data_IF_574863648192
#
_entry.id   IF_574863648192
#
_cell.length_a   1.000
_cell.length_b   1.000
_cell.length_c   1.000
_cell.angle_alpha   90.00
_cell.angle_beta   90.00
_cell.angle_gamma   90.00
#
_symmetry.space_group_name_H-M   'P 1'
#
loop_
_entity.id
_entity.type
_entity.pdbx_description
1 polymer ?
#
# COMPACT_ATOMS: atom_id res chain seq x y z
N UNK A 1 -8.25 -13.98 40.79
CA UNK A 1 -8.74 -13.85 39.94
C UNK A 1 -9.42 -12.96 39.55
N UNK A 2 -9.68 -11.44 40.75
CA UNK A 2 -10.35 -10.35 40.16
C UNK A 2 -9.88 -9.54 39.78
N UNK A 3 -8.34 -9.23 39.53
CA UNK A 3 -7.21 -8.08 38.91
C UNK A 3 -7.58 -8.44 37.07
N UNK A 4 -7.78 -9.52 36.84
CA UNK A 4 -7.38 -9.89 35.58
C UNK A 4 -9.18 -9.54 35.32
N UNK A 5 -9.83 -9.70 35.29
CA UNK A 5 -11.93 -9.27 35.38
C UNK A 5 -11.66 -8.11 35.15
N UNK A 6 -11.04 -7.06 36.23
CA UNK A 6 -11.37 -5.48 36.58
C UNK A 6 -10.08 -5.14 35.38
N UNK A 7 -9.32 -5.45 34.87
CA UNK A 7 -8.86 -4.98 33.64
C UNK A 7 -9.27 -5.31 32.79
N UNK A 8 -9.93 -6.38 31.95
CA UNK A 8 -10.47 -6.76 30.59
C UNK A 8 -11.50 -6.07 31.12
N UNK A 9 -12.72 -5.85 32.17
CA UNK A 9 -13.87 -4.84 31.80
C UNK A 9 -13.02 -3.38 31.87
N UNK A 10 -11.96 -3.02 32.06
CA UNK A 10 -11.31 -1.24 32.02
C UNK A 10 -11.21 -1.39 30.28
N UNK A 11 -10.52 -2.23 29.85
CA UNK A 11 -10.19 -2.21 28.25
C UNK A 11 -11.70 -2.64 27.72
N UNK A 12 -12.35 -3.25 28.05
CA UNK A 12 -13.82 -3.36 27.29
C UNK A 12 -14.29 -2.30 27.11
N UNK A 13 -14.66 -1.38 28.56
CA UNK A 13 -15.11 0.30 28.78
C UNK A 13 -14.30 0.94 28.02
N UNK A 14 -13.16 1.13 28.03
CA UNK A 14 -11.72 2.05 26.84
C UNK A 14 -12.51 1.76 25.45
N UNK A 15 -12.74 0.37 24.74
CA UNK A 15 -12.67 -0.11 23.72
C UNK A 15 -14.24 0.61 23.10
N UNK A 16 -14.91 0.33 23.82
CA UNK A 16 -16.89 1.06 24.15
C UNK A 16 -16.87 2.31 24.17
N UNK A 17 -16.12 2.94 24.72
CA UNK A 17 -15.32 4.44 24.81
C UNK A 17 -14.96 5.08 23.54
N UNK A 18 -14.44 4.38 22.78
CA UNK A 18 -13.84 4.88 21.57
C UNK A 18 -14.48 4.41 19.93
N UNK A 19 -15.48 3.41 20.65
CA UNK A 19 -16.10 2.77 19.18
C UNK A 19 -17.24 3.99 19.49
N UNK A 20 -18.08 4.48 20.72
CA UNK A 20 -18.96 5.17 20.28
C UNK A 20 -18.64 7.04 19.64
N UNK A 21 -17.52 7.29 19.67
CA UNK A 21 -16.93 7.94 19.02
C UNK A 21 -16.56 7.88 17.40
N UNK A 22 -17.13 6.64 16.92
CA UNK A 22 -16.58 6.64 15.21
C UNK A 22 -17.77 7.21 14.72
N UNK A 23 -16.90 8.19 13.02
CA UNK A 23 -18.22 8.53 12.15
C UNK A 23 -19.04 7.83 12.24
N UNK A 24 -20.52 8.15 12.40
CA UNK A 24 -21.48 7.48 12.42
C UNK A 24 -22.23 7.52 10.75
N UNK A 25 -21.47 8.03 9.69
CA UNK A 25 -21.79 7.88 8.45
C UNK A 25 -20.89 6.92 7.65
N UNK A 26 -20.16 6.31 8.30
CA UNK A 26 -19.38 5.35 7.65
C UNK A 26 -19.31 4.11 8.44
N UNK A 27 -20.26 3.91 9.23
CA UNK A 27 -20.24 2.95 10.38
C UNK A 27 -20.58 1.77 9.81
N UNK A 28 -21.79 1.91 8.76
CA UNK A 28 -22.39 0.37 8.04
C UNK A 28 -22.08 0.25 6.89
N UNK A 29 -20.78 0.79 6.73
CA UNK A 29 -20.07 0.63 4.82
C UNK A 29 -19.34 -0.84 5.41
N UNK A 30 -19.35 -1.96 4.52
CA UNK A 30 -18.80 -2.73 4.31
C UNK A 30 -17.39 -3.00 4.60
N UNK A 31 -16.81 -3.70 5.40
CA UNK A 31 -15.58 -3.53 6.28
C UNK A 31 -15.15 -2.16 7.20
N UNK A 32 -16.52 -1.82 7.57
CA UNK A 32 -15.96 -0.67 8.77
C UNK A 32 -17.04 -0.82 9.90
N UNK A 33 -17.89 -1.95 9.61
CA UNK A 33 -19.13 -2.44 11.05
C UNK A 33 -17.95 -3.10 12.19
N UNK A 34 -17.14 -3.91 11.87
CA UNK A 34 -16.52 -4.99 13.06
C UNK A 34 -14.82 -4.48 12.62
N UNK A 35 -14.13 -4.30 13.70
CA UNK A 35 -12.87 -3.72 13.19
C UNK A 35 -12.22 -5.08 13.66
N UNK A 36 -12.65 -6.03 14.21
CA UNK A 36 -12.06 -8.08 14.11
C UNK A 36 -11.82 -8.16 12.69
N UNK A 37 -12.97 -7.73 11.67
CA UNK A 37 -12.23 -8.29 10.78
C UNK A 37 -11.41 -7.94 9.28
N UNK A 38 -10.79 -6.50 10.20
CA UNK A 38 -9.84 -6.10 9.25
C UNK A 38 -8.49 -7.53 10.24
N UNK A 39 -8.90 -7.96 11.28
CA UNK A 39 -7.68 -8.43 11.70
C UNK A 39 -7.65 -9.95 11.54
N UNK A 40 -8.28 -10.41 10.96
CA UNK A 40 -9.33 -11.77 10.31
C UNK A 40 -8.56 -11.36 9.06
N UNK A 41 -8.49 -10.37 7.98
CA UNK A 41 -8.08 -10.26 6.73
C UNK A 41 -6.39 -10.37 6.99
N UNK A 42 -5.90 -9.69 7.89
CA UNK A 42 -4.40 -9.26 7.71
C UNK A 42 -3.75 -10.55 8.11
N UNK A 43 -4.53 -11.56 9.15
CA UNK A 43 -4.02 -12.76 9.39
C UNK A 43 -4.04 -13.83 8.46
N UNK A 44 -5.31 -13.76 7.56
CA UNK A 44 -5.38 -14.79 6.56
C UNK A 44 -4.48 -14.29 5.51
N UNK A 45 -3.85 -12.59 5.26
CA UNK A 45 -3.39 -12.50 4.27
C UNK A 45 -2.09 -13.17 4.81
N UNK A 46 -1.27 -13.35 5.91
CA UNK A 46 0.25 -13.53 6.18
C UNK A 46 -0.07 -15.26 6.51
N UNK A 47 -1.02 -15.98 6.40
CA UNK A 47 -0.99 -17.21 6.30
C UNK A 47 -1.02 -17.89 4.98
N UNK A 48 -1.48 -17.01 4.24
CA UNK A 48 -1.57 -17.31 2.55
C UNK A 48 -0.52 -17.23 2.08
N UNK A 49 0.64 -16.04 2.84
CA UNK A 49 2.18 -15.80 2.15
C UNK A 49 2.71 -16.64 2.74
N UNK A 50 2.89 -17.39 3.58
CA UNK A 50 3.02 -18.34 4.31
C UNK A 50 3.13 -19.46 3.46
N UNK A 51 1.58 -19.88 3.89
CA UNK A 51 0.92 -21.10 3.04
C UNK A 51 1.25 -21.67 1.58
N UNK A 52 1.11 -20.02 0.92
CA UNK A 52 0.98 -19.96 -0.11
C UNK A 52 2.27 -20.51 -1.50
N UNK A 53 3.70 -19.50 -0.57
CA UNK A 53 4.93 -19.94 -1.07
C UNK A 53 5.60 -21.29 -0.69
N UNK A 54 4.90 -22.34 0.20
CA UNK A 54 5.73 -23.42 0.63
C UNK A 54 4.53 -24.04 -0.16
N UNK A 55 3.72 -24.40 -0.33
CA UNK A 55 2.52 -25.23 -1.59
C UNK A 55 3.44 -24.82 -3.28
N UNK A 56 3.70 -23.54 -2.99
CA UNK A 56 3.75 -23.60 -4.53
C UNK A 56 5.09 -23.84 -4.83
N UNK A 57 6.13 -23.64 -3.72
CA UNK A 57 7.52 -24.07 -4.16
C UNK A 57 7.51 -25.29 -4.83
N UNK A 58 6.72 -26.41 -4.42
CA UNK A 58 6.69 -28.00 -5.28
C UNK A 58 5.52 -27.70 -6.61
N UNK A 59 4.84 -26.86 -6.98
CA UNK A 59 4.19 -26.85 -7.62
C UNK A 59 4.88 -25.87 -9.08
N UNK A 60 4.39 -26.11 -10.39
CA UNK A 60 4.56 -24.90 -11.71
C UNK A 60 3.93 -24.25 -11.59
N UNK A 61 4.66 -22.76 -11.92
CA UNK A 61 4.06 -21.89 -12.39
C UNK A 61 2.93 -21.54 -13.31
N UNK A 62 1.30 -21.01 -12.69
CA UNK A 62 0.48 -20.82 -13.21
C UNK A 62 0.81 -19.88 -14.21
N UNK A 63 0.12 -20.19 -15.29
CA UNK A 63 0.06 -18.89 -16.40
C UNK A 63 -1.05 -17.91 -16.27
N UNK A 64 -0.87 -16.70 -15.52
CA UNK A 64 -2.20 -16.26 -15.16
C UNK A 64 -2.00 -14.40 -15.77
N UNK A 65 -1.42 -14.36 -17.45
CA UNK A 65 -1.44 -13.78 -18.01
C UNK A 65 -2.62 -12.72 -18.07
N UNK A 66 -4.35 -13.31 -18.57
CA UNK A 66 -5.24 -12.08 -18.82
C UNK A 66 -5.32 -11.89 -17.40
N UNK A 67 -5.60 -12.93 -16.31
CA UNK A 67 -6.28 -12.68 -15.25
C UNK A 67 -5.47 -11.50 -14.69
N UNK A 68 -3.77 -11.13 -14.32
CA UNK A 68 -3.69 -10.03 -14.10
C UNK A 68 -3.22 -9.06 -14.84
N UNK A 69 -3.81 -8.75 -16.55
CA UNK A 69 -4.13 -7.76 -17.02
C UNK A 69 -4.97 -7.17 -16.34
N UNK A 70 -7.00 -7.91 -16.38
CA UNK A 70 -7.66 -7.10 -16.23
C UNK A 70 -7.30 -6.97 -14.40
N UNK A 71 -7.13 -7.11 -14.03
CA UNK A 71 -6.82 -7.42 -12.33
C UNK A 71 -5.69 -6.00 -12.67
N UNK A 72 -4.79 -5.86 -13.05
CA UNK A 72 -4.07 -4.51 -13.24
C UNK A 72 -4.95 -3.13 -13.61
N UNK A 73 -5.70 -3.59 -14.73
CA UNK A 73 -6.28 -2.65 -15.69
C UNK A 73 -7.55 -2.16 -14.57
N UNK A 74 -8.60 -3.08 -14.02
CA UNK A 74 -9.37 -2.48 -12.90
C UNK A 74 -8.37 -1.77 -11.95
N UNK A 75 -7.66 -2.16 -11.40
CA UNK A 75 -7.13 -1.24 -10.19
C UNK A 75 -6.38 -0.07 -10.46
N UNK A 76 -5.78 0.27 -11.90
CA UNK A 76 -5.66 1.67 -12.56
C UNK A 76 -7.07 2.62 -12.90
N UNK A 77 -8.12 1.64 -13.07
CA UNK A 77 -8.88 2.38 -13.38
C UNK A 77 -9.94 3.02 -12.03
N UNK A 78 -9.98 2.08 -11.17
CA UNK A 78 -10.61 2.54 -9.43
C UNK A 78 -9.49 3.27 -9.07
N UNK A 79 -8.57 3.51 -9.17
CA UNK A 79 -7.37 4.59 -8.61
C UNK A 79 -7.58 6.24 -9.39
N UNK A 80 -7.51 5.49 -10.50
CA UNK A 80 -7.72 7.02 -11.68
C UNK A 80 -9.21 7.40 -10.99
N UNK A 81 -10.36 6.55 -11.47
CA UNK A 81 -11.80 7.02 -10.18
C UNK A 81 -11.06 7.94 -8.98
N UNK A 82 -10.54 7.18 -8.00
CA UNK A 82 -10.90 8.16 -6.63
C UNK A 82 -9.32 9.45 -6.75
N UNK A 83 -8.33 9.04 -8.03
CA UNK A 83 -8.01 10.82 -7.65
C UNK A 83 -8.55 11.53 -8.16
N UNK A 84 -9.87 11.55 -9.30
CA UNK A 84 -11.04 12.35 -10.16
C UNK A 84 -11.66 12.87 -8.87
N UNK A 85 -12.34 11.98 -8.11
CA UNK A 85 -13.43 12.47 -7.29
C UNK A 85 -13.13 13.04 -6.32
N UNK A 86 -12.00 12.07 -5.53
CA UNK A 86 -11.43 12.83 -4.20
C UNK A 86 -10.86 14.21 -5.07
N UNK A 87 -10.36 14.54 -5.84
CA UNK A 87 -10.07 16.33 -6.68
C UNK A 87 -11.73 17.46 -6.88
N UNK A 88 -12.62 16.42 -7.28
CA UNK A 88 -14.14 16.94 -7.11
C UNK A 88 -14.51 17.34 -5.91
N UNK A 89 -14.42 16.42 -4.78
CA UNK A 89 -14.55 16.39 -3.56
C UNK A 89 -14.24 17.28 -2.46
N UNK A 90 -13.03 17.26 -2.82
CA UNK A 90 -12.10 18.81 -2.41
C UNK A 90 -12.98 19.76 -3.18
N UNK A 91 -13.12 19.92 -4.01
CA UNK A 91 -13.40 21.40 -4.80
C UNK A 91 -14.51 21.56 -4.32
N UNK A 92 -15.73 21.05 -4.06
CA UNK A 92 -16.89 20.99 -3.63
C UNK A 92 -17.35 21.42 -2.38
N UNK A 93 -16.28 20.83 -1.79
CA UNK A 93 -16.45 21.27 0.07
C UNK A 93 -15.48 22.06 0.26
N UNK A 94 -14.65 22.46 -0.97
CA UNK A 94 -13.69 24.42 -0.51
C UNK A 94 -12.73 23.82 0.31
N UNK A 95 -12.34 22.54 -0.35
CA UNK A 95 -11.06 22.11 0.41
C UNK A 95 -10.17 23.25 0.08
N UNK A 96 -8.79 23.26 1.21
CA UNK A 96 -7.33 24.08 0.61
C UNK A 96 -6.40 22.35 0.23
N UNK A 97 -5.43 22.77 -0.50
CA UNK A 97 -4.62 21.53 -0.20
C UNK A 97 -4.14 21.10 1.34
N UNK A 98 -3.97 21.77 2.59
CA UNK A 98 -3.91 21.16 3.32
C UNK A 98 -4.87 22.48 4.43
N UNK A 99 -4.73 21.53 5.90
CA UNK A 99 -5.48 21.99 6.69
C UNK A 99 -6.84 22.40 6.71
N UNK A 100 -7.47 20.83 6.34
CA UNK A 100 -9.03 20.89 6.11
C UNK A 100 -9.88 19.96 7.33
N UNK A 101 -10.97 20.66 8.27
CA UNK A 101 -10.85 19.88 8.98
C UNK A 101 -11.99 18.93 8.40
N UNK A 102 -11.93 17.97 9.28
CA UNK A 102 -13.65 16.35 8.68
C UNK A 102 -14.41 16.80 8.93
N UNK A 103 -15.36 17.37 8.17
CA UNK A 103 -16.71 17.37 7.97
C UNK A 103 -17.87 16.59 7.96
N UNK A 104 -18.47 16.66 9.22
CA UNK A 104 -19.20 15.42 9.53
C UNK A 104 -20.05 15.16 9.30
N UNK A 105 -21.08 16.47 8.63
CA UNK A 105 -22.00 15.97 7.74
C UNK A 105 -22.57 15.61 6.38
N UNK A 106 -23.83 15.67 6.08
CA UNK A 106 -23.91 15.23 4.81
C UNK A 106 -23.41 15.93 3.84
N UNK A 107 -22.93 17.16 3.88
CA UNK A 107 -21.68 17.72 3.08
C UNK A 107 -20.57 16.91 3.03
N UNK A 108 -20.21 16.66 3.84
CA UNK A 108 -18.44 15.92 3.77
C UNK A 108 -18.60 14.12 3.66
N UNK A 109 -20.10 13.62 3.32
CA UNK A 109 -20.29 12.33 2.86
C UNK A 109 -19.60 11.73 1.49
N UNK A 110 -19.62 12.96 0.25
CA UNK A 110 -18.99 12.17 -0.86
C UNK A 110 -17.85 12.25 -0.58
N UNK A 111 -16.74 13.16 0.20
CA UNK A 111 -15.45 12.71 0.59
C UNK A 111 -15.14 11.59 1.18
N UNK A 112 -16.28 11.66 2.12
CA UNK A 112 -16.09 10.20 3.11
C UNK A 112 -16.06 8.82 2.15
N UNK A 113 -17.03 8.61 0.97
CA UNK A 113 -17.13 7.96 0.10
C UNK A 113 -15.87 7.36 -0.46
N UNK A 114 -15.63 8.43 -0.64
CA UNK A 114 -14.24 8.60 -1.83
C UNK A 114 -12.84 7.91 -1.24
N UNK A 115 -12.73 7.95 -0.16
CA UNK A 115 -11.71 7.65 1.45
C UNK A 115 -12.31 6.19 1.51
N UNK A 116 -13.06 5.95 1.40
CA UNK A 116 -13.87 4.43 2.00
C UNK A 116 -13.76 3.67 0.78
N UNK A 117 -13.44 4.14 -0.35
CA UNK A 117 -13.52 3.63 -1.68
C UNK A 117 -12.04 3.08 -1.56
N UNK A 118 -11.20 4.38 -1.52
CA UNK A 118 -9.61 4.09 -1.09
C UNK A 118 -9.05 3.03 -0.36
N UNK A 119 -9.53 3.53 0.58
CA UNK A 119 -9.86 1.80 1.69
C UNK A 119 -9.85 0.51 1.09
N UNK A 120 -10.97 0.47 0.46
CA UNK A 120 -11.38 -0.70 0.43
C UNK A 120 -10.61 -1.11 -1.08
N UNK A 121 -9.93 -0.37 -2.08
CA UNK A 121 -8.99 -1.03 -2.76
C UNK A 121 -8.21 -1.30 -2.36
N UNK A 122 -7.50 -1.39 -1.05
CA UNK A 122 -6.20 -1.66 -0.52
C UNK A 122 -6.63 -3.32 -0.26
N UNK A 123 -8.03 -3.98 -0.40
CA UNK A 123 -8.12 -5.35 -0.11
C UNK A 123 -8.45 -6.02 -1.58
N UNK A 124 -8.49 -5.25 -2.77
CA UNK A 124 -8.32 -5.74 -3.97
C UNK A 124 -6.49 -5.99 -4.09
N UNK A 125 -6.08 -4.93 -3.82
CA UNK A 125 -4.33 -4.44 -3.95
C UNK A 125 -3.61 -6.17 -3.29
N UNK A 126 -4.23 -6.74 -2.56
CA UNK A 126 -3.93 -8.01 -1.70
C UNK A 126 -3.46 -9.06 -3.01
N UNK A 127 -4.72 -9.33 -3.83
CA UNK A 127 -4.49 -9.74 -4.63
C UNK A 127 -3.42 -9.90 -6.10
N UNK A 128 -3.06 -8.99 -5.64
CA UNK A 128 -1.44 -8.46 -6.23
C UNK A 128 0.10 -10.04 -5.72
N UNK A 129 -0.07 -10.25 -4.34
CA UNK A 129 0.56 -10.89 -3.65
C UNK A 129 0.11 -12.34 -4.26
N UNK A 130 -1.25 -12.58 -4.33
CA UNK A 130 -1.82 -13.78 -4.96
C UNK A 130 -0.93 -14.32 -6.05
N UNK A 131 -1.06 -12.94 -7.04
CA UNK A 131 -0.60 -13.39 -8.63
C UNK A 131 0.81 -13.21 -8.23
N UNK A 132 1.69 -12.55 -7.24
CA UNK A 132 3.08 -13.09 -7.29
C UNK A 132 3.39 -14.54 -6.71
N UNK A 133 2.57 -15.28 -5.56
CA UNK A 133 2.50 -16.12 -5.30
C UNK A 133 2.59 -17.32 -6.63
N UNK A 134 1.28 -17.20 -6.97
CA UNK A 134 0.92 -18.12 -7.90
C UNK A 134 2.15 -18.50 -9.33
N UNK A 135 2.39 -17.26 -9.56
CA UNK A 135 3.61 -17.37 -10.41
C UNK A 135 5.37 -17.40 -9.93
N UNK A 136 5.16 -18.16 -8.85
CA UNK A 136 6.75 -18.18 -8.22
C UNK A 136 7.47 -16.95 -8.60
N UNK A 137 6.53 -15.58 -8.03
CA UNK A 137 7.75 -14.50 -8.52
C UNK A 137 7.75 -14.21 -6.69
N UNK A 138 8.50 -14.92 -5.86
CA UNK A 138 8.60 -14.84 -4.15
C UNK A 138 9.98 -13.73 -4.54
N UNK A 139 10.57 -13.07 -5.24
CA UNK A 139 11.46 -12.49 -5.18
C UNK A 139 10.91 -11.10 -4.79
N UNK A 140 9.07 -11.09 -5.32
CA UNK A 140 8.45 -9.54 -5.55
C UNK A 140 7.60 -9.55 -3.97
N UNK A 141 7.63 -10.54 -3.08
CA UNK A 141 6.98 -10.96 -1.95
C UNK A 141 7.78 -10.29 -1.01
N UNK A 142 8.41 -9.26 -1.30
CA UNK A 142 9.39 -8.70 -0.17
C UNK A 142 8.71 -8.35 1.09
N UNK A 143 9.55 -8.21 1.90
CA UNK A 143 9.60 -7.30 3.41
C UNK A 143 8.73 -6.23 3.03
N UNK A 144 9.06 -5.20 2.42
CA UNK A 144 8.64 -3.99 2.43
C UNK A 144 6.63 -3.73 1.69
N UNK A 145 6.53 -5.09 0.72
CA UNK A 145 5.58 -5.22 0.51
C UNK A 145 4.65 -6.00 0.87
N UNK A 146 4.88 -6.99 1.65
CA UNK A 146 4.02 -7.40 2.92
C UNK A 146 3.95 -6.35 3.62
N UNK A 147 4.67 -5.58 4.42
CA UNK A 147 4.79 -5.01 5.69
C UNK A 147 3.63 -3.13 4.73
N UNK A 148 3.74 -3.24 3.97
CA UNK A 148 3.01 -2.12 3.34
C UNK A 148 1.59 -2.85 3.30
N UNK A 149 1.41 -3.87 2.38
CA UNK A 149 -0.22 -4.18 2.22
C UNK A 149 -0.98 -4.31 3.97
N UNK A 150 0.27 -4.99 4.42
CA UNK A 150 -0.78 -5.42 6.01
C UNK A 150 -1.54 -3.70 6.49
N UNK A 151 -0.12 -3.09 6.95
CA UNK A 151 0.16 -1.44 7.43
C UNK A 151 -1.07 -0.97 7.06
N UNK A 152 -1.09 -0.47 5.97
CA UNK A 152 -1.66 0.09 5.04
C UNK A 152 -3.54 -0.29 5.03
N UNK A 153 -4.12 -1.30 5.20
CA UNK A 153 -5.28 -1.96 5.72
C UNK A 153 -5.46 -1.39 6.90
N UNK A 154 -4.38 -1.67 7.80
CA UNK A 154 -5.15 -1.19 9.64
C UNK A 154 -5.02 0.44 9.77
N UNK A 155 -4.13 0.94 9.00
CA UNK A 155 -3.80 2.82 9.11
C UNK A 155 -5.29 2.91 8.51
N UNK A 156 -5.88 3.07 7.03
CA UNK A 156 -7.01 3.29 7.02
C UNK A 156 -7.97 3.16 7.45
N UNK A 157 -8.41 1.86 8.35
CA UNK A 157 -9.64 1.04 9.08
C UNK A 157 -9.85 2.56 9.95
N UNK A 158 -8.39 2.55 10.82
CA UNK A 158 -8.61 3.76 11.62
C UNK A 158 -8.81 5.28 10.58
N UNK A 159 -8.36 5.29 10.22
CA UNK A 159 -8.33 6.54 9.53
C UNK A 159 -9.72 6.94 9.12
N UNK A 160 -10.89 6.01 8.12
CA UNK A 160 -12.00 6.20 7.99
C UNK A 160 -12.54 6.05 8.83
N UNK A 161 -12.47 5.49 10.23
CA UNK A 161 -13.65 5.01 11.56
C UNK A 161 -13.82 6.51 12.32
N UNK A 162 -12.76 6.82 12.26
CA UNK A 162 -13.09 8.46 12.87
C UNK A 162 -12.73 9.62 12.30
N UNK A 163 -11.78 9.90 11.03
CA UNK A 163 -12.04 11.20 10.63
C UNK A 163 -12.09 11.01 8.82
N UNK A 164 -12.67 10.23 8.35
CA UNK A 164 -13.11 10.21 6.95
C UNK A 164 -13.95 11.28 5.96
N UNK A 165 -12.71 12.16 6.01
CA UNK A 165 -12.33 13.32 5.25
C UNK A 165 -11.70 14.27 6.01
N UNK A 166 -11.38 15.39 5.79
CA UNK A 166 -10.04 17.01 5.81
C UNK A 166 -8.98 16.01 5.25
N UNK A 167 -7.78 16.49 5.89
CA UNK A 167 -6.47 16.12 5.46
C UNK A 167 -6.32 14.73 5.15
N UNK A 168 -6.54 13.90 5.44
CA UNK A 168 -6.92 12.28 5.05
C UNK A 168 -7.06 12.71 3.34
N UNK A 169 -7.64 13.57 3.04
CA UNK A 169 -7.82 13.54 1.47
C UNK A 169 -6.77 13.55 0.06
N UNK A 170 -5.83 14.20 0.99
CA UNK A 170 -4.61 14.32 0.36
C UNK A 170 -3.54 13.28 -0.13
N UNK A 171 -3.37 12.49 1.13
CA UNK A 171 -2.39 11.62 0.93
C UNK A 171 -3.06 10.41 -0.07
N UNK A 172 -4.35 10.35 0.38
CA UNK A 172 -5.20 9.08 -0.25
C UNK A 172 -5.18 9.47 -2.11
N UNK A 173 -5.48 10.81 -2.20
CA UNK A 173 -4.98 11.11 -3.45
C UNK A 173 -3.64 11.52 -4.28
N UNK A 174 -3.27 11.43 -3.63
CA UNK A 174 -1.76 11.52 -4.35
C UNK A 174 -1.48 9.82 -4.48
N UNK A 175 -1.92 9.30 -3.38
CA UNK A 175 -1.18 7.42 -3.08
C UNK A 175 -2.45 6.81 -4.52
N UNK A 176 -3.27 7.31 -4.78
CA UNK A 176 -4.15 6.84 -6.13
C UNK A 176 -3.86 7.26 -7.17
N UNK A 177 -3.19 8.74 -7.45
CA UNK A 177 -2.76 9.25 -8.63
C UNK A 177 -1.55 7.93 -8.81
N UNK A 178 -0.21 8.11 -8.11
CA UNK A 178 0.69 7.07 -8.59
C UNK A 178 0.50 5.43 -8.14
N UNK A 179 -1.11 4.82 -7.72
CA UNK A 179 -0.96 3.65 -8.34
C UNK A 179 -1.86 3.94 -9.45
N UNK A 180 -2.34 4.85 -9.87
CA UNK A 180 -3.23 4.79 -11.24
C UNK A 180 -1.84 4.83 -12.38
N UNK A 181 -0.91 5.49 -11.95
CA UNK A 181 0.65 5.66 -12.41
C UNK A 181 1.21 4.15 -12.98
N UNK A 182 1.07 3.46 -11.68
CA UNK A 182 2.21 2.24 -11.05
C UNK A 182 1.49 0.99 -12.06
N UNK A 183 -0.43 0.41 -11.74
CA UNK A 183 -1.10 -0.26 -12.20
C UNK A 183 -0.77 -0.33 -13.85
N UNK A 184 -1.39 1.25 -14.48
CA UNK A 184 -0.92 1.48 -16.17
C UNK A 184 0.42 0.56 -16.55
N UNK A 185 1.34 0.91 -15.78
CA UNK A 185 2.75 0.56 -16.38
C UNK A 185 2.83 -1.36 -15.99
N UNK A 186 2.39 -1.81 -15.24
CA UNK A 186 2.07 -3.25 -14.77
C UNK A 186 1.43 -3.87 -15.70
N UNK A 187 0.12 -3.41 -16.44
CA UNK A 187 -0.89 -3.37 -17.35
C UNK A 187 0.00 -3.47 -18.88
N UNK A 188 1.08 -2.37 -19.10
CA UNK A 188 1.84 -2.38 -20.07
C UNK A 188 2.73 -3.45 -20.28
N UNK A 189 3.54 -3.90 -19.01
CA UNK A 189 4.25 -4.11 -19.00
C UNK A 189 3.72 -6.17 -19.37
N UNK A 190 2.47 -6.13 -18.71
CA UNK A 190 1.68 -7.73 -18.70
C UNK A 190 1.65 -7.73 -20.43
N UNK A 191 1.29 -6.58 -20.96
CA UNK A 191 1.22 -6.34 -22.59
C UNK A 191 2.66 -6.82 -23.17
N UNK A 192 3.39 -6.83 -22.62
CA UNK A 192 5.17 -6.87 -23.28
C UNK A 192 5.58 -5.57 -23.88
N UNK A 193 4.86 -4.48 -23.77
CA UNK A 193 5.34 -3.36 -24.56
C UNK A 193 6.25 -2.62 -23.60
N UNK A 194 7.35 -2.19 -23.97
CA UNK A 194 8.67 -1.60 -23.38
C UNK A 194 8.22 -0.43 -22.65
N UNK A 195 8.36 0.08 -21.40
CA UNK A 195 8.07 1.46 -20.68
C UNK A 195 9.35 1.54 -20.06
N UNK A 196 9.72 2.73 -20.53
CA UNK A 196 11.38 3.06 -20.22
C UNK A 196 11.51 3.97 -19.06
N UNK A 197 10.26 4.40 -18.85
CA UNK A 197 9.86 5.38 -17.22
C UNK A 197 9.56 4.99 -15.94
N UNK A 198 9.93 3.33 -16.08
CA UNK A 198 10.04 2.39 -14.50
C UNK A 198 10.62 3.11 -13.75
N UNK A 199 11.98 3.57 -13.84
CA UNK A 199 12.79 4.76 -12.65
C UNK A 199 11.87 5.44 -12.68
N UNK A 200 11.06 6.54 -12.85
CA UNK A 200 10.09 7.93 -12.47
C UNK A 200 9.41 7.01 -11.53
N UNK A 201 8.52 6.46 -11.93
CA UNK A 201 7.96 5.61 -11.02
C UNK A 201 7.89 5.80 -9.57
N UNK A 202 9.42 5.32 -9.46
CA UNK A 202 9.92 5.36 -7.69
C UNK A 202 10.63 6.38 -7.40
N UNK A 203 10.84 7.10 -8.35
CA UNK A 203 10.82 8.20 -8.04
C UNK A 203 9.72 9.19 -7.30
N UNK A 204 8.69 8.90 -8.38
CA UNK A 204 7.31 9.61 -7.59
C UNK A 204 6.56 8.99 -6.34
N UNK A 205 7.16 7.77 -6.41
CA UNK A 205 6.48 7.21 -5.22
C UNK A 205 7.32 7.59 -3.33
N UNK A 206 8.65 8.02 -4.32
CA UNK A 206 9.26 8.79 -3.16
C UNK A 206 9.19 10.20 -2.75
N UNK A 207 9.21 11.01 -3.67
CA UNK A 207 8.39 12.34 -3.74
C UNK A 207 6.95 12.44 -3.36
N UNK A 208 5.83 11.08 -3.58
CA UNK A 208 5.07 11.23 -3.06
C UNK A 208 5.16 11.16 -1.08
N UNK A 209 6.04 10.21 -0.43
CA UNK A 209 6.53 10.03 1.09
C UNK A 209 6.29 11.14 1.67
N UNK A 210 7.36 12.55 0.63
CA UNK A 210 8.48 12.92 1.22
C UNK A 210 7.40 14.60 1.15
N UNK A 211 6.18 14.76 0.39
CA UNK A 211 4.90 15.76 0.15
C UNK A 211 4.03 15.00 1.36
N UNK A 212 3.37 14.26 1.92
CA UNK A 212 3.44 14.10 2.76
C UNK A 212 3.89 13.90 4.34
N UNK A 213 4.89 13.48 3.78
CA UNK A 213 5.60 13.83 5.48
C UNK A 213 5.62 15.58 6.12
N UNK A 214 5.75 15.75 4.95
CA UNK A 214 6.18 18.17 5.17
C UNK A 214 4.83 18.37 5.27
N UNK A 215 3.63 17.73 4.49
CA UNK A 215 2.38 17.83 5.37
C UNK A 215 1.61 18.12 6.50
N UNK A 216 2.16 16.46 7.12
CA UNK A 216 2.15 16.40 8.46
C UNK A 216 2.73 17.22 9.21
N UNK A 217 4.10 17.75 9.22
CA UNK A 217 4.82 18.66 9.50
C UNK A 217 4.41 19.59 9.82
N UNK A 218 3.70 20.46 8.47
CA UNK A 218 3.45 21.41 8.29
C UNK A 218 2.19 22.16 9.23
N UNK A 219 0.79 20.43 8.95
CA UNK A 219 -0.31 20.69 9.72
C UNK A 219 -0.17 20.16 11.34
N UNK A 220 1.28 19.81 12.21
CA UNK A 220 1.10 19.71 13.18
C UNK A 220 1.89 21.22 13.64
N UNK A 221 2.72 22.04 13.00
CA UNK A 221 3.30 23.24 13.10
C UNK A 221 2.45 24.33 12.98
N UNK A 222 1.42 24.63 12.32
CA UNK A 222 0.18 25.39 12.17
C UNK A 222 -0.72 24.92 12.71
N UNK A 223 -1.02 24.07 13.67
CA UNK A 223 -1.87 23.82 14.52
C UNK A 223 -3.34 23.51 13.98
N UNK A 224 -3.37 22.70 12.46
CA UNK A 224 -4.36 22.49 11.80
C UNK A 224 -5.63 21.74 12.34
N UNK A 225 -7.07 22.09 12.12
CA UNK A 225 -8.23 21.32 12.56
C UNK A 225 -8.62 19.98 12.30
N UNK A 226 -7.43 19.20 11.94
CA UNK A 226 -7.75 17.36 12.03
C UNK A 226 -6.87 16.83 13.24
N UNK A 227 -7.16 15.57 13.30
CA UNK A 227 -6.75 15.33 14.53
C UNK A 227 -5.01 15.10 14.78
N UNK A 228 -4.68 15.55 16.10
CA UNK A 228 -3.16 15.28 16.38
C UNK A 228 -2.26 13.85 16.13
N UNK A 229 -3.24 12.91 16.55
CA UNK A 229 -2.61 11.83 16.67
C UNK A 229 -2.74 11.17 15.33
N UNK A 230 -3.16 11.68 14.04
CA UNK A 230 -3.42 10.98 12.98
C UNK A 230 -2.21 11.97 12.16
N UNK A 231 -1.80 12.51 12.43
CA UNK A 231 -0.86 13.00 11.73
C UNK A 231 0.17 12.41 12.64
N UNK A 232 0.60 12.40 13.67
CA UNK A 232 1.73 10.96 14.37
C UNK A 232 1.61 10.06 13.53
N UNK A 233 0.95 9.46 13.76
CA UNK A 233 0.61 7.75 12.99
C UNK A 233 0.89 8.06 11.77
N UNK A 234 0.48 9.37 10.77
CA UNK A 234 1.35 9.66 9.41
C UNK A 234 2.61 9.91 9.38
N UNK A 235 3.27 10.94 10.12
CA UNK A 235 4.58 11.21 10.05
C UNK A 235 5.56 9.31 10.50
N UNK A 236 4.78 8.93 11.24
CA UNK A 236 5.99 7.58 11.40
C UNK A 236 5.63 6.45 10.44
N UNK A 237 5.08 6.47 9.70
CA UNK A 237 3.95 5.82 8.77
C UNK A 237 5.29 6.65 7.49
N UNK A 238 5.20 7.65 7.19
CA UNK A 238 5.92 8.09 6.00
C UNK A 238 7.32 7.59 6.26
N UNK A 239 7.93 8.31 7.54
CA UNK A 239 9.46 7.66 7.53
C UNK A 239 9.84 6.04 7.41
N UNK A 240 8.75 5.66 7.81
CA UNK A 240 9.27 3.64 7.73
C UNK A 240 9.04 3.77 6.16
N UNK A 241 8.09 4.09 5.15
CA UNK A 241 8.19 4.15 3.95
C UNK A 241 9.14 4.85 3.33
N UNK A 242 9.50 5.96 3.51
CA UNK A 242 10.89 6.53 3.05
C UNK A 242 12.13 5.41 3.57
N UNK A 243 12.46 5.23 4.90
CA UNK A 243 13.48 3.76 4.74
C UNK A 243 13.51 2.91 3.74
N UNK A 244 12.07 2.40 3.97
CA UNK A 244 12.00 0.51 3.34
C UNK A 244 12.52 1.04 1.59
N UNK A 245 11.42 2.33 1.05
CA UNK A 245 11.90 2.66 -0.06
C UNK A 245 12.81 3.01 -0.80
N UNK A 246 13.62 4.06 0.24
CA UNK A 246 15.02 4.63 0.08
C UNK A 246 16.32 3.45 -0.27
N UNK A 247 16.11 2.41 1.10
CA UNK A 247 16.68 1.43 0.84
C UNK A 247 16.84 0.56 -0.37
N UNK A 248 15.72 0.54 -0.78
CA UNK A 248 14.85 -0.98 -1.77
C UNK A 248 15.94 0.15 -3.37
N UNK A 249 15.37 1.50 -3.50
CA UNK A 249 15.91 2.21 -4.38
C UNK A 249 17.46 2.59 -4.82
N UNK A 250 18.35 2.27 -3.34
CA UNK A 250 19.33 2.52 -3.12
C UNK A 250 20.16 1.25 -3.79
N UNK A 251 19.61 0.38 -3.38
CA UNK A 251 20.36 -1.06 -3.77
C UNK A 251 19.89 -1.61 -5.23
N UNK A 252 18.13 -1.39 -5.83
CA UNK A 252 18.19 -1.21 -6.80
C UNK A 252 18.71 -0.77 -8.26
N UNK A 253 19.14 0.80 -8.25
CA UNK A 253 19.24 1.37 -8.84
C UNK A 253 20.82 2.61 -9.01
N UNK A 254 21.28 2.21 -7.69
CA UNK A 254 22.39 2.81 -7.25
C UNK A 254 23.46 1.92 -7.51
N UNK A 255 23.38 0.65 -6.46
CA UNK A 255 24.16 -0.26 -6.04
C UNK A 255 24.67 -1.34 -7.13
N UNK A 256 23.28 -2.26 -7.36
CA UNK A 256 23.35 -2.54 -8.95
C UNK A 256 24.16 -1.97 -10.06
N UNK A 257 23.85 -0.65 -10.33
CA UNK A 257 24.19 -0.01 -11.73
C UNK A 257 25.78 0.31 -11.34
N UNK A 258 26.24 0.36 -10.04
CA UNK A 258 27.59 0.46 -9.72
C UNK A 258 28.53 -0.62 -10.12
N UNK A 259 27.56 -2.06 -10.08
CA UNK A 259 28.68 -3.10 -10.11
C UNK A 259 28.35 -3.63 -11.44
N UNK A 260 28.75 -3.26 -12.16
CA UNK A 260 28.95 -3.60 -14.19
C UNK A 260 28.83 -5.05 -14.52
N UNK A 261 28.36 -5.59 -15.76
CA UNK A 261 28.65 -6.64 -15.90
C UNK A 261 29.63 -7.67 -14.97
N UNK A 262 29.16 -8.66 -13.84
CA UNK A 262 30.28 -9.78 -14.14
C UNK A 262 31.02 -10.65 -15.03
N UNK A 263 32.04 -9.99 -15.10
CA UNK A 263 32.83 -10.55 -16.08
C UNK A 263 32.85 -12.45 -16.31
N UNK A 264 32.01 -13.00 -17.18
CA UNK A 264 31.55 -14.45 -17.49
C UNK A 264 32.76 -15.15 -16.77
N UNK A 265 32.97 -15.81 -16.31
CA UNK A 265 34.32 -16.66 -15.72
C UNK A 265 34.28 -17.78 -16.95
N UNK A 266 35.43 -17.28 -17.83
CA UNK A 266 35.80 -18.24 -19.17
C UNK A 266 36.08 -19.75 -18.61
N UNK A 267 35.65 -20.80 -18.40
CA UNK A 267 35.84 -21.68 -18.14
C UNK A 267 37.11 -22.49 -18.53
N UNK A 268 38.07 -22.44 -18.15
CA UNK A 268 39.48 -23.30 -18.60
C UNK A 268 39.27 -24.30 -18.70
N UNK A 269 39.16 -24.50 -20.58
CA UNK A 269 39.17 -25.64 -21.13
C UNK A 269 41.12 -26.28 -20.97
N UNK A 270 41.46 -27.18 -20.05
CA UNK A 270 42.23 -28.04 -19.60
C UNK A 270 42.42 -28.82 -21.26
N UNK A 271 43.24 -28.38 -21.96
CA UNK A 271 43.76 -29.30 -23.08
C UNK A 271 44.37 -30.98 -22.66
N UNK A 272 43.99 -31.68 -22.57
CA UNK A 272 44.64 -33.16 -22.58
C UNK A 272 45.01 -33.39 -23.54
N UNK A 273 46.50 -33.13 -23.79
CA UNK A 273 47.32 -34.12 -24.82
C UNK A 273 47.04 -35.23 -24.88
N UNK A 274 46.30 -36.19 -26.23
CA UNK A 274 46.86 -37.18 -26.57
C UNK A 274 47.52 -37.61 -27.76
N UNK A 275 48.55 -37.83 -27.55
CA UNK A 275 49.76 -38.26 -29.11
C UNK A 275 48.51 -39.60 -29.61
N UNK A 276 48.55 -39.68 -30.91
CA UNK A 276 48.14 -41.01 -31.67
C UNK A 276 49.42 -41.18 -32.58
N UNK A 277 50.29 -42.38 -32.11
CA UNK A 277 50.78 -42.69 -32.77
C UNK A 277 50.29 -43.42 -34.44
N UNK A 278 50.98 -43.57 -35.11
CA UNK A 278 50.99 -44.30 -36.32
C UNK A 278 49.17 -43.99 -37.10
#
# INVERSE_FOLDING_TARGET
>A
MTSIKSYVDSISESIDFYFEKRDQRVMYWPMMERPHEMFYVVFAYYAFVVIGKKVMANQKPFDLKYPLIFHNLILCLISAYITIEAARQAYINDYSLMCNPVDYTERGIGMAKVLWLFYFSKYIELMDTVFMILRKKFDQVSFLHVYHHSSIIMLWFIGINWTAGGDAYLSATMNSLIHTLMYGYYTLAALKIDVWWKRYLTQLQLLQFVINLGSSLYAIYYDCPFPRWMFYAMIIYMMSMLFLFGSFYLHTYIQKGRRGPRPSSKSSSSTTTTKKLQ
#
